data_IF_933679487318
#
_entry.id   IF_933679487318
#
_cell.length_a   1.000
_cell.length_b   1.000
_cell.length_c   1.000
_cell.angle_alpha   90.00
_cell.angle_beta   90.00
_cell.angle_gamma   90.00
#
_symmetry.space_group_name_H-M   'P 1'
#
loop_
_entity.id
_entity.type
_entity.pdbx_description
1 polymer ?
#
# COMPACT_ATOMS: atom_id res chain seq x y z
N UNK A 1 13.20 3.99 -18.31
CA UNK A 1 14.51 3.57 -16.91
C UNK A 1 14.18 5.15 -16.34
N UNK A 2 14.62 6.24 -17.05
CA UNK A 2 14.65 7.37 -16.09
C UNK A 2 13.54 7.98 -15.32
N UNK A 3 12.13 7.80 -16.16
CA UNK A 3 10.75 8.19 -15.68
C UNK A 3 10.66 7.24 -14.43
N UNK A 4 10.73 6.44 -14.01
CA UNK A 4 10.44 4.83 -13.36
C UNK A 4 11.22 5.68 -12.02
N UNK A 5 12.51 5.74 -12.22
CA UNK A 5 13.52 6.17 -11.17
C UNK A 5 13.27 7.82 -10.91
N UNK A 6 12.31 8.41 -11.59
CA UNK A 6 11.66 9.75 -10.98
C UNK A 6 10.61 9.87 -10.51
N UNK A 7 9.66 8.76 -10.32
CA UNK A 7 8.42 8.71 -10.32
C UNK A 7 8.60 7.76 -8.52
N UNK A 8 9.48 6.89 -7.89
CA UNK A 8 10.03 6.92 -7.13
C UNK A 8 10.93 7.06 -6.29
N UNK A 9 11.34 8.58 -6.73
CA UNK A 9 12.18 9.01 -6.00
C UNK A 9 14.15 8.83 -5.89
N UNK A 10 14.07 7.59 -7.15
CA UNK A 10 15.34 7.13 -6.96
C UNK A 10 16.91 7.77 -8.00
N UNK A 11 16.36 9.34 -8.88
CA UNK A 11 17.49 9.64 -9.31
C UNK A 11 18.54 9.87 -8.59
N UNK A 12 19.01 10.41 -7.25
CA UNK A 12 20.07 10.35 -6.60
C UNK A 12 20.72 9.16 -6.24
N UNK A 13 20.43 7.70 -6.56
CA UNK A 13 20.37 6.65 -5.72
C UNK A 13 21.59 6.15 -7.67
N UNK A 14 21.10 6.69 -8.52
CA UNK A 14 21.59 5.42 -9.72
C UNK A 14 23.17 5.17 -9.72
N UNK A 15 23.93 6.51 -8.94
CA UNK A 15 25.48 5.64 -8.96
C UNK A 15 25.77 5.49 -7.55
N UNK A 16 24.92 5.22 -6.83
CA UNK A 16 25.65 4.01 -5.46
C UNK A 16 25.12 3.22 -5.39
N UNK A 17 26.01 2.27 -4.47
CA UNK A 17 25.85 0.77 -4.22
C UNK A 17 24.40 0.17 -3.31
N UNK A 18 23.80 -0.50 -4.40
CA UNK A 18 22.54 -0.67 -3.46
C UNK A 18 22.98 -1.22 -1.71
N UNK A 19 24.19 -2.12 -1.84
CA UNK A 19 24.03 -2.50 -0.20
C UNK A 19 24.76 -1.21 0.75
N UNK A 20 24.49 0.02 0.68
CA UNK A 20 25.18 1.26 1.00
C UNK A 20 24.06 2.08 1.33
N UNK A 21 22.47 1.86 0.92
CA UNK A 21 21.38 2.00 0.62
C UNK A 21 20.97 2.22 1.80
N UNK A 22 20.28 2.74 2.63
CA UNK A 22 19.41 2.70 3.96
C UNK A 22 18.25 1.48 3.33
N UNK A 23 17.38 1.08 4.41
CA UNK A 23 16.37 0.51 4.43
C UNK A 23 15.28 0.97 3.47
N UNK A 24 14.44 2.32 3.27
CA UNK A 24 13.90 2.94 2.77
C UNK A 24 14.16 3.11 1.02
N UNK A 25 15.60 3.52 1.45
CA UNK A 25 15.93 3.77 -0.37
C UNK A 25 16.37 2.37 -0.81
N UNK A 26 16.53 1.32 -0.21
CA UNK A 26 16.54 -0.13 -0.72
C UNK A 26 15.39 -0.25 -1.78
N UNK A 27 14.24 0.23 -0.52
CA UNK A 27 12.48 -0.76 -0.66
C UNK A 27 11.96 0.60 -2.41
N UNK A 28 12.37 1.90 -2.05
CA UNK A 28 12.01 2.54 -3.34
C UNK A 28 12.92 1.97 -4.61
N UNK A 29 13.94 1.64 -4.69
CA UNK A 29 14.48 0.98 -5.36
C UNK A 29 13.82 -0.49 -6.09
N UNK A 30 13.68 -0.90 -5.17
CA UNK A 30 13.31 -2.71 -5.33
C UNK A 30 11.68 -2.28 -6.12
N UNK A 31 10.95 -1.43 -5.21
CA UNK A 31 9.52 -0.43 -6.12
C UNK A 31 9.85 -0.43 -7.52
N UNK A 32 11.09 0.53 -7.94
CA UNK A 32 11.65 1.23 -9.20
C UNK A 32 11.69 -0.02 -10.41
N UNK A 33 12.25 -1.27 -9.64
CA UNK A 33 12.79 -2.28 -10.50
C UNK A 33 11.69 -3.08 -10.82
N UNK A 34 10.33 -3.47 -9.87
CA UNK A 34 9.35 -4.28 -10.25
C UNK A 34 8.56 -2.90 -11.21
N UNK A 35 8.28 -1.81 -11.20
CA UNK A 35 8.05 -0.73 -12.07
C UNK A 35 8.47 -1.04 -13.35
N UNK A 36 9.49 -0.68 -13.51
CA UNK A 36 10.32 -0.99 -14.58
C UNK A 36 10.02 -2.27 -15.46
N UNK A 37 9.68 -3.21 -14.64
CA UNK A 37 9.54 -4.50 -15.35
C UNK A 37 8.26 -4.87 -15.93
N UNK A 38 6.84 -4.09 -15.52
CA UNK A 38 5.94 -3.58 -16.03
C UNK A 38 5.71 -2.45 -16.57
N UNK A 39 6.86 -1.80 -16.93
CA UNK A 39 6.89 -0.93 -17.84
C UNK A 39 6.31 -0.72 -19.38
N UNK A 40 5.27 -0.35 -20.20
CA UNK A 40 5.09 -0.54 -21.10
C UNK A 40 5.19 1.18 -21.90
N UNK A 41 4.83 1.46 -23.53
CA UNK A 41 5.49 2.45 -23.91
C UNK A 41 4.29 3.67 -23.34
N UNK A 42 2.99 3.58 -22.70
CA UNK A 42 2.26 4.27 -22.07
C UNK A 42 2.58 4.24 -20.51
N UNK A 43 2.63 3.35 -20.04
CA UNK A 43 2.97 3.34 -18.70
C UNK A 43 3.23 1.79 -18.30
N UNK A 44 3.13 1.86 -16.84
CA UNK A 44 3.06 0.31 -16.54
C UNK A 44 2.14 -0.15 -16.23
N UNK A 45 1.43 -1.99 -17.05
CA UNK A 45 0.53 -2.40 -16.95
C UNK A 45 0.88 -4.18 -16.61
N UNK A 46 -0.38 -4.62 -16.30
CA UNK A 46 -0.65 -5.54 -15.54
C UNK A 46 -0.81 -5.45 -13.58
N UNK A 47 0.01 -6.51 -13.42
CA UNK A 47 -0.49 -6.60 -12.13
C UNK A 47 1.48 -6.43 -10.83
N UNK A 48 0.77 -5.80 -9.92
CA UNK A 48 2.01 -5.20 -8.86
C UNK A 48 1.80 -6.13 -8.02
N UNK A 49 2.51 -6.88 -7.02
CA UNK A 49 2.70 -7.32 -5.71
C UNK A 49 3.79 -6.95 -4.69
N UNK A 50 2.82 -6.74 -4.28
CA UNK A 50 4.01 -6.20 -2.89
C UNK A 50 3.55 -6.14 -1.38
N UNK A 51 4.43 -6.83 -0.59
CA UNK A 51 4.60 -7.19 0.46
C UNK A 51 5.30 -6.07 1.58
N UNK A 52 3.97 -5.52 2.57
CA UNK A 52 4.63 -4.98 3.51
C UNK A 52 5.54 -3.57 2.72
N UNK A 53 5.13 -2.86 1.79
CA UNK A 53 6.02 -1.98 1.19
C UNK A 53 6.12 -0.64 2.26
N UNK A 54 5.15 -0.85 3.39
CA UNK A 54 5.41 0.58 4.01
C UNK A 54 6.44 0.59 5.30
N UNK A 55 6.45 -0.92 5.51
CA UNK A 55 6.93 -1.25 7.26
C UNK A 55 8.24 -0.44 7.54
N UNK A 56 9.36 -0.15 6.34
CA UNK A 56 10.68 0.01 6.70
C UNK A 56 10.66 1.53 6.33
N UNK A 57 9.45 2.52 6.13
CA UNK A 57 9.27 4.14 5.60
C UNK A 57 8.46 4.95 6.89
N UNK A 58 9.06 5.90 6.79
CA UNK A 58 8.31 7.05 7.70
C UNK A 58 7.18 7.29 6.87
N UNK A 59 6.63 7.91 8.12
CA UNK A 59 5.03 9.10 7.75
C UNK A 59 5.24 9.77 6.09
N UNK A 60 6.25 10.04 6.14
CA UNK A 60 6.17 10.94 4.53
C UNK A 60 6.52 9.98 3.20
N UNK A 61 7.32 8.96 3.24
CA UNK A 61 7.23 8.52 2.71
C UNK A 61 6.51 7.23 2.08
N UNK A 62 6.05 7.14 3.41
CA UNK A 62 4.98 5.82 3.05
C UNK A 62 4.07 6.92 2.48
N UNK A 63 3.62 7.71 2.71
CA UNK A 63 2.56 8.34 2.23
C UNK A 63 2.76 8.63 0.37
N UNK A 64 3.91 9.22 0.25
CA UNK A 64 4.04 9.23 -1.20
C UNK A 64 4.29 8.19 -1.92
N UNK A 65 4.79 6.81 -1.25
CA UNK A 65 4.42 5.35 -1.45
C UNK A 65 3.07 5.18 -2.42
N UNK A 66 2.28 5.54 -1.25
CA UNK A 66 0.45 5.27 -1.40
C UNK A 66 -0.15 5.86 -2.27
N UNK A 67 0.23 7.48 -2.44
CA UNK A 67 0.25 8.09 -3.44
C UNK A 67 0.25 7.86 -4.79
N UNK A 68 1.71 7.48 -5.39
CA UNK A 68 2.21 6.73 -6.51
C UNK A 68 1.16 6.03 -6.66
N UNK A 69 1.02 4.78 -5.87
CA UNK A 69 0.57 3.70 -6.19
C UNK A 69 -0.98 3.71 -6.67
N UNK A 70 -1.89 5.03 -6.38
CA UNK A 70 -2.78 5.57 -6.20
C UNK A 70 -3.33 6.26 -7.87
N UNK A 71 -1.91 7.06 -8.08
CA UNK A 71 -1.93 7.43 -9.37
C UNK A 71 -1.64 6.95 -10.74
N UNK A 72 -0.90 5.74 -10.35
CA UNK A 72 -0.99 4.70 -10.97
C UNK A 72 -1.50 3.85 -11.84
N UNK A 73 -2.94 3.15 -10.53
CA UNK A 73 -3.87 2.41 -10.49
C UNK A 73 -5.18 3.27 -11.26
N UNK A 74 -5.02 4.58 -11.12
CA UNK A 74 -6.07 5.10 -11.72
C UNK A 74 -6.10 5.51 -13.22
N UNK A 75 -4.65 5.00 -14.15
CA UNK A 75 -4.77 5.19 -15.50
C UNK A 75 -5.74 3.69 -16.18
N UNK A 76 -6.25 2.80 -15.12
CA UNK A 76 -6.59 1.68 -15.20
C UNK A 76 -5.37 0.28 -16.06
N UNK A 77 -4.57 0.40 -16.22
CA UNK A 77 -3.76 -0.45 -16.81
C UNK A 77 -2.75 -0.83 -15.72
N UNK A 78 -3.10 -0.25 -14.36
CA UNK A 78 -1.97 -1.63 -13.52
C UNK A 78 -2.66 -1.56 -12.34
N UNK A 79 -2.67 -2.70 -12.20
CA UNK A 79 -3.43 -3.36 -10.55
C UNK A 79 -2.52 -3.67 -9.81
N UNK A 80 -2.45 -3.19 -8.23
CA UNK A 80 -1.99 -3.48 -7.00
C UNK A 80 -2.77 -3.90 -5.80
N UNK A 81 -1.71 -5.26 -5.73
CA UNK A 81 -2.11 -6.35 -4.74
C UNK A 81 -1.25 -5.95 -3.80
N UNK A 82 -1.28 -5.08 -2.55
CA UNK A 82 -0.16 -5.19 -1.16
C UNK A 82 -0.76 -5.87 -0.25
N UNK A 83 0.01 -6.41 0.89
CA UNK A 83 -0.02 -6.67 1.95
C UNK A 83 0.33 -5.48 2.51
N UNK A 84 -0.81 -5.07 3.70
CA UNK A 84 -0.01 -4.46 4.85
C UNK A 84 -0.77 -4.85 6.30
N UNK A 85 -0.45 -4.18 7.29
CA UNK A 85 -0.54 -4.52 8.53
C UNK A 85 -1.57 -3.53 9.36
N UNK A 86 -1.63 -2.25 8.96
CA UNK A 86 -2.22 -1.02 9.23
C UNK A 86 -3.60 -1.13 8.72
N UNK A 87 -4.60 -1.38 9.29
CA UNK A 87 -5.73 -1.04 8.97
C UNK A 87 -6.34 0.39 8.36
N UNK A 88 -5.90 1.16 9.14
CA UNK A 88 -6.30 2.48 8.69
C UNK A 88 -5.33 2.85 7.28
N UNK A 89 -4.34 2.26 7.61
CA UNK A 89 -3.92 2.65 5.67
C UNK A 89 -4.35 1.79 4.42
N UNK A 90 -4.94 0.56 5.17
CA UNK A 90 -5.77 -0.48 4.02
C UNK A 90 -6.63 0.41 4.06
N UNK A 91 -7.63 0.43 5.50
CA UNK A 91 -8.90 1.52 4.99
C UNK A 91 -8.83 2.47 3.57
N UNK A 92 -7.83 3.53 3.93
CA UNK A 92 -7.67 4.95 3.17
C UNK A 92 -7.24 4.28 1.91
N UNK A 93 -6.78 3.78 1.26
CA UNK A 93 -5.85 3.74 0.39
C UNK A 93 -6.14 2.70 -0.99
N UNK A 94 -7.26 1.91 -0.06
CA UNK A 94 -7.48 0.46 -0.87
C UNK A 94 -8.87 0.70 -1.47
N UNK A 95 -8.74 -0.01 -2.65
CA UNK A 95 -10.36 0.11 -3.43
C UNK A 95 -11.03 -1.19 -2.79
N UNK A 96 -10.49 -2.27 -2.52
CA UNK A 96 -11.14 -3.62 -2.38
C UNK A 96 -10.04 -4.09 -1.19
N UNK A 97 -10.08 -4.84 -0.18
CA UNK A 97 -9.50 -4.91 1.13
C UNK A 97 -9.92 -6.95 0.99
N UNK A 98 -9.14 -7.36 1.33
CA UNK A 98 -8.79 -9.35 1.11
C UNK A 98 -8.34 -9.53 3.00
N UNK A 99 -9.15 -9.61 3.64
CA UNK A 99 -9.00 -9.93 5.60
C UNK A 99 -8.72 -11.38 5.26
N UNK A 100 -7.24 -11.55 5.77
CA UNK A 100 -6.85 -13.51 5.59
C UNK A 100 -6.93 -13.69 7.41
N UNK A 101 -7.21 -14.63 7.64
CA UNK A 101 -7.30 -14.98 9.36
C UNK A 101 -6.61 -16.34 9.20
N UNK A 102 -5.35 -16.56 9.70
CA UNK A 102 -4.69 -18.04 9.94
C UNK A 102 -5.00 -19.09 8.73
N UNK A 103 -4.42 -18.47 7.37
CA UNK A 103 -4.46 -19.28 6.07
C UNK A 103 -5.82 -18.80 5.20
N UNK A 104 -6.87 -18.43 5.60
CA UNK A 104 -8.01 -18.49 5.43
C UNK A 104 -8.35 -17.21 4.95
N UNK A 105 -9.51 -16.70 3.47
CA UNK A 105 -10.22 -15.63 3.37
C UNK A 105 -11.34 -15.27 4.68
N UNK A 106 -11.12 -14.34 5.19
CA UNK A 106 -12.64 -14.19 6.22
C UNK A 106 -13.72 -13.10 6.27
N UNK A 107 -12.99 -11.93 5.49
CA UNK A 107 -14.01 -11.19 4.75
C UNK A 107 -13.61 -10.55 3.31
N UNK A 108 -14.01 -10.29 2.60
CA UNK A 108 -13.55 -9.10 1.43
C UNK A 108 -14.53 -8.63 1.29
N UNK A 109 -13.93 -7.07 0.18
CA UNK A 109 -15.16 -6.14 -0.06
C UNK A 109 -14.90 -4.55 0.38
N UNK A 110 -15.48 -3.75 0.30
CA UNK A 110 -15.02 -2.18 0.39
C UNK A 110 -14.28 -2.37 1.14
N UNK A 111 -13.51 -0.95 1.70
CA UNK A 111 -12.96 -0.33 3.10
C UNK A 111 -14.65 -0.67 4.28
N UNK A 112 -15.37 -0.24 3.68
CA UNK A 112 -16.41 0.17 4.13
C UNK A 112 -16.98 -1.15 4.39
N UNK A 113 -17.17 -2.53 4.32
CA UNK A 113 -17.75 -3.45 4.23
C UNK A 113 -16.52 -4.37 4.81
N UNK A 114 -15.35 -4.40 5.05
CA UNK A 114 -14.94 -5.11 5.80
C UNK A 114 -14.32 -4.72 7.00
N UNK A 115 -13.91 -3.17 7.03
CA UNK A 115 -13.30 -2.74 8.63
C UNK A 115 -14.81 -2.01 9.24
N UNK A 116 -15.34 -3.17 9.70
CA UNK A 116 -16.26 -2.91 10.05
C UNK A 116 -15.77 -3.37 12.38
N UNK A 117 -17.03 -2.67 13.07
CA UNK A 117 -16.21 -3.52 14.28
C UNK A 117 -16.37 -5.13 14.36
N UNK A 118 -17.58 -5.31 14.21
CA UNK A 118 -17.84 -7.02 14.45
C UNK A 118 -16.71 -7.80 13.90
N UNK A 119 -16.60 -7.09 12.72
CA UNK A 119 -15.49 -8.28 11.68
C UNK A 119 -14.31 -8.08 12.36
N UNK A 120 -13.38 -6.75 13.21
CA UNK A 120 -11.96 -6.99 13.54
C UNK A 120 -12.19 -7.24 14.58
N UNK A 121 -13.33 -7.49 15.50
CA UNK A 121 -13.25 -7.76 16.72
C UNK A 121 -13.43 -9.30 16.76
N UNK A 122 -14.53 -9.88 15.75
CA UNK A 122 -14.41 -11.30 15.59
C UNK A 122 -12.71 -12.05 15.53
N UNK A 123 -12.02 -11.17 14.34
CA UNK A 123 -11.05 -11.83 13.97
C UNK A 123 -9.37 -11.25 14.23
N UNK A 124 -9.69 -10.13 14.96
CA UNK A 124 -8.19 -9.90 15.51
C UNK A 124 -8.42 -9.97 16.88
N UNK A 125 -9.54 -9.79 17.77
CA UNK A 125 -9.86 -10.30 18.99
C UNK A 125 -9.48 -9.06 19.49
N UNK A 126 -9.47 -7.63 19.45
CA UNK A 126 -9.40 -6.22 19.27
C UNK A 126 -10.35 -5.71 19.89
N UNK A 127 -10.49 -5.28 20.99
CA UNK A 127 -11.81 -4.25 20.99
C UNK A 127 -11.30 -3.08 20.10
N UNK A 128 -12.20 -2.06 19.45
CA UNK A 128 -12.27 -0.83 18.37
C UNK A 128 -12.97 -0.36 18.11
N UNK A 129 -13.31 1.13 18.31
CA UNK A 129 -14.18 2.10 17.33
C UNK A 129 -14.06 2.19 15.96
N UNK A 130 -15.09 2.36 15.31
CA UNK A 130 -15.35 2.17 13.66
C UNK A 130 -15.95 3.16 13.25
N UNK A 131 -15.46 4.75 12.79
CA UNK A 131 -15.67 5.89 12.62
C UNK A 131 -15.60 6.59 11.12
N UNK A 132 -15.99 7.57 10.71
CA UNK A 132 -15.71 7.70 9.25
C UNK A 132 -14.75 8.66 9.58
N UNK A 133 -13.80 8.79 8.77
CA UNK A 133 -12.49 9.71 8.54
C UNK A 133 -12.76 11.10 8.25
N UNK A 134 -12.46 12.18 8.88
CA UNK A 134 -12.90 13.38 8.79
C UNK A 134 -12.69 14.03 7.32
N UNK A 135 -12.13 13.44 6.78
CA UNK A 135 -12.01 14.11 4.94
C UNK A 135 -12.19 13.12 4.41
N UNK A 136 -12.55 11.87 4.20
CA UNK A 136 -13.19 10.94 3.46
C UNK A 136 -14.02 10.02 4.08
N UNK A 137 -14.97 9.40 2.90
CA UNK A 137 -15.88 8.42 3.14
C UNK A 137 -15.41 6.84 3.71
N UNK A 138 -14.09 6.93 4.28
CA UNK A 138 -13.24 5.56 4.28
C UNK A 138 -13.33 5.55 5.68
N UNK A 139 -13.92 3.91 6.13
CA UNK A 139 -13.57 4.06 7.81
C UNK A 139 -12.26 4.61 8.71
N UNK A 140 -12.28 4.73 9.46
CA UNK A 140 -10.67 4.90 10.78
C UNK A 140 -11.22 3.98 12.08
N UNK A 141 -10.17 3.34 12.09
CA UNK A 141 -10.18 2.56 13.56
C UNK A 141 -9.48 3.05 14.35
N UNK A 142 -10.23 3.09 15.51
CA UNK A 142 -9.51 3.58 16.47
C UNK A 142 -9.48 2.14 18.03
N UNK A 143 -8.39 2.39 18.92
CA UNK A 143 -8.81 0.92 19.46
C UNK A 143 -8.85 1.73 21.00
N UNK A 144 -9.61 0.89 21.32
CA UNK A 144 -10.36 1.21 22.87
C UNK A 144 -9.47 1.16 23.61
N UNK A 145 -9.15 1.61 25.30
CA UNK A 145 -8.35 1.89 26.18
C UNK A 145 -9.15 0.49 27.28
#
# INVERSE_FOLDING_TARGET
MRSVMALTGCCELAGRRYSTLSGGEQQRVQLARSLAQLWQVDGPQGWLFLDEPTSALDLYHQQQLLRLMKSLTRRGKLHVCTVLHDLNLAALWADRILLLHQGKLVAQGTPQTVIQKSIIEKWYQADVWVEQHPHSEKPYLFLSE
#
